data_IF_471310914383
#
_entry.id   IF_471310914383
#
_cell.length_a   1.000
_cell.length_b   1.000
_cell.length_c   1.000
_cell.angle_alpha   90.00
_cell.angle_beta   90.00
_cell.angle_gamma   90.00
#
_symmetry.space_group_name_H-M   'P 1'
#
loop_
_entity.id
_entity.type
_entity.pdbx_description
1 polymer ?
#
# COMPACT_ATOMS: atom_id res chain seq x y z
N UNK A 1 80.34 8.40 66.16
CA UNK A 1 81.42 9.22 66.21
C UNK A 1 81.96 9.81 64.92
N UNK A 2 81.36 10.97 64.42
CA UNK A 2 81.61 11.97 63.80
C UNK A 2 80.73 12.73 62.93
N UNK A 3 80.35 13.91 63.41
CA UNK A 3 79.79 15.16 62.98
C UNK A 3 80.52 15.53 61.14
N UNK A 4 79.38 15.98 60.59
CA UNK A 4 79.90 17.52 60.06
C UNK A 4 78.42 17.37 58.54
N UNK A 5 78.52 19.14 58.58
CA UNK A 5 76.88 19.54 58.08
C UNK A 5 76.50 20.56 57.16
N UNK A 6 75.28 20.94 56.88
CA UNK A 6 74.59 22.01 56.47
C UNK A 6 74.66 22.45 54.99
N UNK A 7 73.33 21.89 54.55
CA UNK A 7 72.66 22.98 53.74
C UNK A 7 73.25 23.69 52.79
N UNK A 8 72.77 23.72 51.48
CA UNK A 8 73.23 25.08 50.24
C UNK A 8 72.04 24.44 49.04
N UNK A 9 71.02 25.32 49.03
CA UNK A 9 70.48 25.42 47.76
C UNK A 9 71.04 25.36 45.83
N UNK A 10 70.05 24.68 45.91
CA UNK A 10 70.14 24.57 44.28
C UNK A 10 68.84 24.41 43.06
N UNK A 11 68.80 25.41 42.44
CA UNK A 11 67.31 25.77 41.53
C UNK A 11 66.61 24.52 41.40
N UNK A 12 65.24 24.30 41.47
CA UNK A 12 64.37 23.61 40.90
C UNK A 12 64.20 23.75 39.47
N UNK A 13 64.69 22.99 38.45
CA UNK A 13 64.88 23.16 37.43
C UNK A 13 63.12 22.91 36.52
N UNK A 14 62.42 23.61 36.64
CA UNK A 14 60.91 23.48 35.55
C UNK A 14 61.09 22.87 34.60
N UNK A 15 61.25 21.83 34.02
CA UNK A 15 60.90 20.80 33.04
C UNK A 15 59.71 21.10 32.12
N UNK A 16 59.61 21.77 31.04
CA UNK A 16 58.79 22.43 30.56
C UNK A 16 58.18 21.00 30.01
N UNK A 17 57.20 20.67 30.25
CA UNK A 17 56.66 19.37 29.39
C UNK A 17 55.86 20.45 27.99
N UNK A 18 56.64 20.25 27.28
CA UNK A 18 55.94 20.87 25.71
C UNK A 18 54.46 19.92 25.63
N UNK A 19 53.74 20.23 25.77
CA UNK A 19 52.66 19.98 24.78
C UNK A 19 52.09 19.80 23.70
N UNK A 20 53.06 18.83 23.10
CA UNK A 20 52.72 18.74 21.18
C UNK A 20 51.07 18.73 21.29
N UNK A 21 50.46 19.69 21.33
CA UNK A 21 48.50 19.73 20.62
C UNK A 21 48.91 19.67 19.15
N UNK A 22 48.66 17.82 19.11
CA UNK A 22 48.26 17.72 18.06
C UNK A 22 47.24 18.30 17.48
N UNK A 23 46.83 19.44 16.77
CA UNK A 23 46.01 20.04 15.68
C UNK A 23 45.32 19.25 14.89
N UNK A 24 44.44 18.38 14.74
CA UNK A 24 43.93 17.43 13.91
C UNK A 24 43.36 18.61 13.24
N UNK A 25 43.57 18.62 12.21
CA UNK A 25 42.50 19.61 11.30
C UNK A 25 41.01 19.12 11.13
N UNK A 26 40.31 19.74 11.30
CA UNK A 26 38.48 19.43 11.01
C UNK A 26 38.83 19.04 9.85
N UNK A 27 38.67 17.33 9.68
CA UNK A 27 38.10 16.46 8.50
C UNK A 27 37.04 17.71 7.74
N UNK A 28 37.48 17.85 6.29
CA UNK A 28 36.88 18.76 5.46
C UNK A 28 35.79 17.55 4.37
N UNK A 29 34.51 17.71 4.83
CA UNK A 29 33.27 16.83 4.64
C UNK A 29 32.96 17.35 3.38
N UNK A 30 33.78 16.74 2.14
CA UNK A 30 33.53 16.62 0.81
C UNK A 30 31.90 16.52 0.19
N UNK A 31 31.47 17.51 -0.14
CA UNK A 31 29.87 17.18 -0.55
C UNK A 31 29.97 16.09 -1.93
N UNK A 32 28.58 14.95 -1.74
CA UNK A 32 28.49 14.07 -2.38
C UNK A 32 28.43 14.50 -4.17
N UNK A 33 29.09 13.79 -4.76
CA UNK A 33 29.06 13.68 -6.36
C UNK A 33 27.93 13.91 -6.63
N UNK A 34 26.76 14.73 -8.11
CA UNK A 34 25.82 14.51 -8.74
C UNK A 34 25.73 12.99 -9.44
N UNK A 35 24.53 12.78 -9.34
CA UNK A 35 24.27 11.26 -10.38
C UNK A 35 23.81 11.63 -11.31
N UNK A 36 23.80 11.00 -12.38
CA UNK A 36 23.48 11.10 -13.89
C UNK A 36 22.00 11.44 -13.64
N UNK A 37 21.28 12.22 -14.75
CA UNK A 37 19.79 11.63 -14.58
C UNK A 37 19.68 10.57 -14.82
N UNK A 38 18.21 10.12 -14.65
CA UNK A 38 17.52 9.08 -15.25
C UNK A 38 16.16 9.19 -15.53
N UNK A 39 15.45 8.74 -16.55
CA UNK A 39 14.26 8.55 -16.80
C UNK A 39 13.32 8.43 -15.32
N UNK A 40 12.43 9.36 -15.47
CA UNK A 40 11.03 9.18 -13.80
C UNK A 40 10.16 8.53 -14.39
N UNK A 41 9.13 8.03 -13.56
CA UNK A 41 8.20 7.77 -13.70
C UNK A 41 7.20 8.38 -14.76
N UNK A 42 6.83 9.51 -14.50
CA UNK A 42 6.54 10.36 -15.41
C UNK A 42 7.22 10.95 -16.89
N UNK A 43 8.06 10.49 -17.43
CA UNK A 43 9.10 10.45 -18.51
C UNK A 43 8.30 8.86 -19.18
N UNK A 44 8.86 7.53 -18.22
CA UNK A 44 8.12 6.62 -18.65
C UNK A 44 6.77 6.27 -19.10
N UNK A 45 5.92 7.10 -18.38
CA UNK A 45 4.04 7.15 -18.92
C UNK A 45 4.13 7.89 -19.79
N UNK A 46 4.69 8.84 -20.03
CA UNK A 46 4.57 9.42 -21.42
C UNK A 46 5.11 9.08 -22.50
N UNK A 47 6.15 8.15 -22.32
CA UNK A 47 7.06 7.07 -23.31
C UNK A 47 5.97 5.94 -23.81
N UNK A 48 4.85 5.09 -23.10
CA UNK A 48 4.56 4.08 -23.10
C UNK A 48 3.04 4.33 -24.34
N UNK A 49 3.64 2.94 -24.87
CA UNK A 49 2.28 2.70 -25.87
C UNK A 49 0.81 1.80 -25.37
N UNK A 50 -0.20 2.16 -26.12
CA UNK A 50 -1.47 1.89 -26.01
C UNK A 50 -1.54 0.17 -25.43
N UNK A 51 -0.59 -0.38 -26.02
CA UNK A 51 -0.43 -2.18 -25.82
C UNK A 51 -0.18 -2.18 -24.10
N UNK A 52 1.20 -1.26 -23.95
CA UNK A 52 1.02 -1.49 -22.89
C UNK A 52 -0.01 -1.33 -21.56
N UNK A 53 -0.83 -0.83 -21.19
CA UNK A 53 -2.14 -0.81 -20.96
C UNK A 53 -3.14 -1.97 -21.38
N UNK A 54 -4.25 -1.97 -20.09
CA UNK A 54 -5.19 -2.63 -20.39
C UNK A 54 -6.52 -1.62 -19.62
N UNK A 55 -7.32 -1.98 -20.09
CA UNK A 55 -8.91 -1.42 -19.51
C UNK A 55 -9.16 -2.25 -18.29
N UNK A 56 -9.59 -1.74 -17.18
CA UNK A 56 -10.25 -2.11 -15.96
C UNK A 56 -11.43 -2.82 -16.29
N UNK A 57 -11.86 -4.07 -15.97
CA UNK A 57 -12.88 -5.13 -16.49
C UNK A 57 -14.04 -4.58 -15.79
N UNK A 58 -15.56 -4.13 -16.55
CA UNK A 58 -16.60 -3.59 -15.93
C UNK A 58 -17.31 -4.51 -15.11
N UNK A 59 -17.36 -6.22 -15.08
CA UNK A 59 -17.72 -7.01 -14.52
C UNK A 59 -16.83 -6.93 -12.88
N UNK A 60 -15.64 -6.35 -13.09
CA UNK A 60 -14.78 -6.49 -11.95
C UNK A 60 -14.62 -5.38 -10.94
N UNK A 61 -15.02 -4.32 -11.79
CA UNK A 61 -14.79 -2.89 -10.98
C UNK A 61 -16.33 -2.55 -10.50
N UNK A 62 -15.94 -1.72 -9.13
CA UNK A 62 -16.66 -1.33 -8.32
C UNK A 62 -16.52 0.30 -8.47
N UNK A 63 -17.44 0.87 -8.16
CA UNK A 63 -17.68 2.39 -7.84
C UNK A 63 -18.45 2.68 -6.67
N UNK A 64 -17.69 3.28 -5.84
CA UNK A 64 -18.12 3.73 -4.65
C UNK A 64 -18.31 4.89 -4.47
N UNK A 65 -19.32 5.55 -4.72
CA UNK A 65 -19.96 6.92 -4.60
C UNK A 65 -20.41 7.75 -3.14
N UNK A 66 -19.40 8.50 -2.77
CA UNK A 66 -19.33 9.17 -1.71
C UNK A 66 -19.70 10.89 -2.09
N UNK A 67 -20.09 11.95 -0.99
CA UNK A 67 -20.60 12.87 -1.18
C UNK A 67 -19.24 13.35 -1.91
N UNK A 68 -18.07 13.33 -1.21
CA UNK A 68 -17.19 14.26 -2.00
C UNK A 68 -16.50 13.27 -3.21
N UNK A 69 -17.52 12.45 -3.72
CA UNK A 69 -16.78 12.07 -4.87
C UNK A 69 -17.04 10.46 -5.87
N UNK A 70 -16.41 10.14 -6.36
CA UNK A 70 -16.20 8.54 -6.88
C UNK A 70 -14.91 7.98 -6.46
N UNK A 71 -14.92 6.79 -5.89
CA UNK A 71 -13.46 5.86 -6.00
C UNK A 71 -14.16 4.61 -6.48
N UNK A 72 -12.61 4.07 -7.21
CA UNK A 72 -12.89 3.12 -8.31
C UNK A 72 -12.26 2.30 -7.85
N UNK A 73 -12.74 1.15 -7.46
CA UNK A 73 -11.91 -0.11 -6.84
C UNK A 73 -12.09 -1.21 -8.05
N UNK A 74 -11.23 -1.69 -8.40
CA UNK A 74 -10.54 -3.30 -8.95
C UNK A 74 -11.15 -4.70 -8.30
N UNK A 75 -11.54 -5.43 -8.28
CA UNK A 75 -11.93 -6.56 -7.62
C UNK A 75 -10.66 -7.56 -8.03
N UNK A 76 -10.36 -8.82 -7.55
CA UNK A 76 -9.40 -9.77 -7.86
C UNK A 76 -9.83 -11.26 -7.48
N UNK A 77 -10.67 -11.30 -8.41
CA UNK A 77 -12.00 -12.58 -8.59
C UNK A 77 -10.34 -14.11 -8.59
N UNK A 78 -9.40 -13.35 -9.07
CA UNK A 78 -8.53 -14.94 -9.32
C UNK A 78 -7.92 -15.04 -8.02
N UNK A 79 -7.90 -14.43 -6.85
CA UNK A 79 -7.52 -14.24 -5.41
C UNK A 79 -8.54 -14.29 -4.33
N UNK A 80 -9.53 -13.72 -4.41
CA UNK A 80 -11.33 -14.49 -3.80
C UNK A 80 -12.04 -14.60 -4.23
N UNK A 81 -12.33 -15.25 -5.32
CA UNK A 81 -13.20 -15.74 -6.46
C UNK A 81 -14.98 -15.60 -5.11
N UNK A 82 -14.81 -16.23 -4.13
CA UNK A 82 -16.28 -16.41 -3.27
C UNK A 82 -16.60 -14.99 -2.87
N UNK A 83 -15.43 -14.59 -2.39
CA UNK A 83 -15.67 -13.01 -1.67
C UNK A 83 -15.94 -11.80 -2.91
N UNK A 84 -15.37 -12.22 -4.06
CA UNK A 84 -15.66 -11.26 -4.98
C UNK A 84 -17.54 -11.41 -5.70
N UNK A 85 -17.27 -12.77 -5.73
CA UNK A 85 -19.12 -13.06 -5.97
C UNK A 85 -20.16 -12.47 -5.17
N UNK A 86 -19.84 -13.05 -4.10
CA UNK A 86 -20.37 -12.33 -2.15
C UNK A 86 -20.62 -10.96 -2.46
N UNK A 87 -20.05 -10.05 -2.88
CA UNK A 87 -19.72 -8.61 -3.02
C UNK A 87 -20.97 -7.98 -4.43
N UNK A 88 -20.24 -8.84 -5.06
CA UNK A 88 -21.47 -8.15 -6.41
C UNK A 88 -22.79 -8.88 -6.20
N UNK A 89 -23.32 -9.87 -5.32
CA UNK A 89 -24.49 -9.98 -4.56
C UNK A 89 -24.80 -9.06 -3.64
N UNK A 90 -24.03 -8.42 -2.97
CA UNK A 90 -24.55 -7.46 -1.88
C UNK A 90 -24.42 -5.87 -2.91
N UNK A 91 -23.53 -6.17 -3.76
CA UNK A 91 -24.02 -4.83 -4.41
C UNK A 91 -25.40 -5.09 -5.48
N UNK A 92 -25.38 -5.44 -5.76
CA UNK A 92 -26.89 -6.46 -7.11
C UNK A 92 -28.39 -6.11 -6.05
N UNK A 93 -28.26 -6.33 -4.41
CA UNK A 93 -29.20 -5.96 -3.70
C UNK A 93 -29.14 -4.72 -2.69
N UNK A 94 -28.27 -3.57 -3.70
CA UNK A 94 -28.28 -2.51 -3.21
C UNK A 94 -27.94 -2.42 -1.45
N UNK A 95 -26.89 -3.49 -0.95
CA UNK A 95 -26.67 -3.42 0.77
C UNK A 95 -26.14 -2.03 1.00
N UNK A 96 -24.98 -1.98 0.23
CA UNK A 96 -24.43 -0.66 0.71
C UNK A 96 -24.55 0.76 0.68
N UNK A 97 -25.98 0.87 -0.21
CA UNK A 97 -26.30 1.87 -0.42
C UNK A 97 -27.58 3.01 0.79
N UNK A 98 -26.83 3.54 1.86
CA UNK A 98 -27.31 4.55 2.29
C UNK A 98 -26.33 3.84 3.91
N UNK A 99 -25.65 3.00 3.50
CA UNK A 99 -24.40 2.80 4.77
C UNK A 99 -23.55 3.92 4.51
N UNK A 100 -22.36 3.64 5.33
CA UNK A 100 -21.22 4.21 5.59
C UNK A 100 -19.94 4.01 5.71
N UNK A 101 -18.89 5.15 5.73
CA UNK A 101 -17.68 5.13 6.21
C UNK A 101 -17.56 5.03 7.83
N UNK A 102 -17.58 4.21 8.56
CA UNK A 102 -18.13 4.27 10.16
C UNK A 102 -16.62 4.44 10.63
N UNK A 103 -15.29 4.18 10.41
CA UNK A 103 -14.03 4.25 10.84
C UNK A 103 -12.97 4.86 10.03
N UNK A 104 -11.81 5.62 10.52
CA UNK A 104 -10.87 5.81 9.79
C UNK A 104 -9.68 6.14 10.73
N UNK A 105 -8.87 4.83 10.60
CA UNK A 105 -7.71 4.81 11.42
C UNK A 105 -6.25 5.24 11.12
N UNK A 106 -6.01 6.38 11.45
CA UNK A 106 -4.13 6.89 11.19
C UNK A 106 -3.33 5.64 10.98
N UNK A 107 -2.95 5.92 9.76
CA UNK A 107 -2.03 5.24 8.95
C UNK A 107 -2.08 3.70 9.22
N UNK A 108 -3.47 3.53 8.89
CA UNK A 108 -4.03 1.97 8.88
C UNK A 108 -5.46 2.05 7.85
N UNK A 109 -6.92 2.08 8.17
CA UNK A 109 -7.62 1.44 7.32
C UNK A 109 -8.49 2.53 7.22
N UNK A 110 -9.42 2.76 6.30
CA UNK A 110 -10.86 3.34 6.01
C UNK A 110 -11.97 2.28 5.77
N UNK A 111 -12.61 1.87 6.70
CA UNK A 111 -13.43 0.83 6.82
C UNK A 111 -14.93 1.36 6.53
N UNK A 112 -15.80 0.72 6.17
CA UNK A 112 -16.96 0.86 6.00
C UNK A 112 -18.06 -0.20 5.89
N UNK A 113 -19.50 -0.28 6.08
CA UNK A 113 -20.34 -1.35 6.31
C UNK A 113 -21.59 -0.34 6.85
N UNK A 114 -22.30 -1.42 7.65
CA UNK A 114 -23.64 -0.86 8.64
C UNK A 114 -23.58 -0.50 9.62
N UNK A 115 -23.52 0.81 9.81
CA UNK A 115 -23.28 1.55 11.42
C UNK A 115 -24.33 0.97 12.56
N UNK A 116 -25.26 0.35 11.77
CA UNK A 116 -26.32 -0.14 13.05
C UNK A 116 -25.94 -1.96 12.94
N UNK A 117 -24.88 -2.01 14.01
CA UNK A 117 -24.43 -3.84 14.04
C UNK A 117 -25.65 -4.25 15.08
N UNK A 118 -26.16 -4.10 15.55
CA UNK A 118 -27.09 -4.74 16.67
C UNK A 118 -28.92 -5.09 15.63
N UNK A 119 -28.54 -4.40 14.75
CA UNK A 119 -29.83 -4.62 13.53
C UNK A 119 -29.35 -4.03 12.17
N UNK A 120 -28.39 -5.05 11.58
CA UNK A 120 -28.09 -4.85 10.29
C UNK A 120 -28.90 -5.07 9.33
N UNK A 121 -29.18 -4.11 8.21
CA UNK A 121 -29.48 -3.76 7.16
C UNK A 121 -29.50 -5.80 6.23
N UNK A 122 -31.03 -6.00 5.68
CA UNK A 122 -31.05 -7.26 5.51
C UNK A 122 -30.62 -7.56 4.21
N UNK A 123 -30.15 -8.67 4.02
CA UNK A 123 -29.25 -9.78 2.50
C UNK A 123 -30.33 -10.60 2.64
N UNK A 124 -30.43 -10.71 1.13
CA UNK A 124 -31.48 -11.91 0.32
C UNK A 124 -30.86 -13.03 0.04
N UNK A 125 -29.61 -12.90 -1.13
CA UNK A 125 -29.12 -13.83 -1.39
C UNK A 125 -27.43 -13.57 -1.33
N UNK A 126 -27.10 -12.65 -0.81
CA UNK A 126 -25.66 -12.92 -0.26
C UNK A 126 -25.53 -13.36 1.00
N UNK A 127 -24.75 -13.68 1.43
CA UNK A 127 -23.73 -14.43 2.89
C UNK A 127 -23.28 -13.32 3.56
N UNK A 128 -23.52 -13.35 4.92
CA UNK A 128 -22.91 -12.37 5.70
C UNK A 128 -21.24 -12.86 6.25
N UNK A 129 -21.09 -14.14 6.35
CA UNK A 129 -20.16 -14.84 6.49
C UNK A 129 -19.48 -15.95 5.52
N UNK A 130 -17.86 -15.91 5.62
CA UNK A 130 -17.78 -17.19 4.12
C UNK A 130 -16.39 -17.49 4.79
N UNK A 131 -15.89 -18.60 4.17
CA UNK A 131 -14.85 -18.84 5.04
C UNK A 131 -13.52 -17.99 4.40
N UNK A 132 -12.97 -17.91 4.70
CA UNK A 132 -11.78 -16.76 4.15
C UNK A 132 -10.73 -17.28 3.27
N UNK A 133 -10.12 -16.26 2.03
CA UNK A 133 -9.64 -16.36 0.99
C UNK A 133 -8.25 -16.28 1.17
N UNK A 134 -7.86 -16.35 2.43
CA UNK A 134 -6.58 -15.85 2.56
C UNK A 134 -4.69 -16.45 1.43
N UNK A 135 -5.27 -16.94 0.92
CA UNK A 135 -4.59 -17.56 -0.13
C UNK A 135 -4.85 -18.44 -1.12
N UNK A 136 -4.32 -18.52 -2.39
CA UNK A 136 -4.72 -19.79 -3.66
C UNK A 136 -3.46 -20.68 -3.92
N UNK A 137 -4.07 -21.86 -4.16
CA UNK A 137 -3.00 -22.30 -4.92
C UNK A 137 -2.24 -21.55 -5.96
N UNK A 138 -0.64 -21.69 -6.13
CA UNK A 138 -0.05 -20.70 -6.91
C UNK A 138 -0.32 -20.69 -8.67
N UNK A 139 -0.87 -22.54 -8.92
CA UNK A 139 -1.48 -22.72 -10.31
C UNK A 139 -2.67 -22.14 -10.81
N UNK A 140 -3.78 -21.10 -9.97
CA UNK A 140 -4.75 -19.95 -10.11
C UNK A 140 -3.73 -18.87 -10.51
N UNK A 141 -2.89 -18.61 -10.08
CA UNK A 141 -2.08 -17.00 -10.82
C UNK A 141 -1.69 -17.51 -12.39
N UNK A 142 -2.16 -16.71 -13.31
CA UNK A 142 -1.35 -17.09 -14.69
C UNK A 142 -0.64 -16.33 -15.14
N UNK A 143 -0.76 -15.45 -14.15
CA UNK A 143 0.70 -14.26 -14.50
C UNK A 143 1.34 -14.01 -13.53
N UNK A 144 2.48 -13.48 -12.82
CA UNK A 144 2.88 -13.21 -11.91
C UNK A 144 4.38 -12.44 -12.62
N UNK A 145 4.55 -10.81 -12.32
CA UNK A 145 5.94 -10.03 -12.74
C UNK A 145 6.28 -9.88 -11.52
N UNK A 146 7.94 -11.07 -11.06
CA UNK A 146 8.49 -10.73 -10.16
C UNK A 146 9.22 -9.67 -10.04
N UNK A 147 9.70 -9.00 -8.80
CA UNK A 147 10.61 -7.90 -8.56
C UNK A 147 11.76 -8.80 -8.18
N UNK A 148 12.60 -8.35 -8.44
CA UNK A 148 13.71 -8.70 -8.11
C UNK A 148 14.44 -8.83 -6.62
N UNK A 149 13.76 -7.46 -6.10
CA UNK A 149 14.56 -7.32 -4.45
C UNK A 149 13.68 -8.34 -3.77
N UNK A 150 14.76 -8.53 -2.66
CA UNK A 150 13.94 -9.24 -1.32
C UNK A 150 12.70 -8.05 -0.70
N UNK A 151 12.25 -9.17 -0.09
CA UNK A 151 10.69 -9.07 0.72
C UNK A 151 11.02 -9.17 2.04
N UNK A 152 10.77 -8.43 3.11
CA UNK A 152 11.14 -8.97 4.61
C UNK A 152 9.59 -10.15 4.72
N UNK A 153 8.64 -10.39 4.34
CA UNK A 153 6.80 -10.83 4.61
C UNK A 153 6.93 -11.87 3.83
N UNK A 154 7.59 -11.94 2.39
CA UNK A 154 7.24 -13.48 1.91
C UNK A 154 9.24 -13.55 0.88
N UNK A 155 8.86 -14.95 0.58
CA UNK A 155 9.92 -15.43 -0.55
C UNK A 155 10.28 -15.08 -1.93
N UNK A 156 8.83 -14.66 -2.33
CA UNK A 156 8.78 -13.88 -3.53
C UNK A 156 7.35 -12.72 -3.45
N UNK A 157 7.82 -11.78 -4.26
CA UNK A 157 6.97 -10.29 -4.32
C UNK A 157 6.65 -9.57 -5.77
N UNK A 158 5.93 -9.40 -5.89
CA UNK A 158 5.62 -9.25 -7.38
C UNK A 158 4.11 -8.75 -7.66
N UNK A 159 4.03 -8.90 -8.86
CA UNK A 159 2.23 -8.36 -9.51
C UNK A 159 1.60 -9.20 -10.22
N UNK A 160 0.30 -9.45 -10.06
CA UNK A 160 -0.28 -10.59 -10.79
C UNK A 160 -1.07 -9.40 -11.03
N UNK A 161 -1.15 -9.84 -12.65
CA UNK A 161 -2.33 -8.53 -13.44
C UNK A 161 -3.09 -7.06 -12.95
N UNK A 162 -1.35 -6.29 -12.40
CA UNK A 162 -1.78 -5.21 -11.70
C UNK A 162 -2.66 -5.51 -10.11
N UNK A 163 -2.33 -6.69 -9.95
CA UNK A 163 -2.15 -6.44 -8.33
C UNK A 163 -1.12 -7.01 -7.63
N UNK A 164 -0.60 -6.40 -6.49
CA UNK A 164 -0.01 -5.91 -5.95
C UNK A 164 0.09 -7.70 -5.06
N UNK A 165 0.99 -8.58 -5.54
CA UNK A 165 1.10 -10.19 -4.52
C UNK A 165 2.39 -10.45 -4.14
N UNK A 166 2.25 -11.68 -3.55
CA UNK A 166 3.21 -12.84 -3.19
C UNK A 166 3.03 -13.91 -3.06
N UNK A 167 3.95 -14.95 -3.07
CA UNK A 167 3.92 -15.83 -3.80
C UNK A 167 4.87 -16.81 -2.78
N UNK A 168 4.47 -18.25 -2.06
CA UNK A 168 5.47 -19.52 -1.69
C UNK A 168 5.74 -20.32 -2.59
N UNK A 169 6.89 -20.49 -3.40
CA UNK A 169 6.86 -21.81 -4.40
C UNK A 169 6.82 -22.94 -3.70
N UNK A 170 7.51 -22.90 -2.37
CA UNK A 170 7.71 -24.19 -1.71
C UNK A 170 6.73 -24.54 -0.86
N UNK A 171 5.47 -24.01 -0.43
CA UNK A 171 4.34 -24.45 -0.35
C UNK A 171 2.99 -24.30 -1.72
N UNK A 172 3.96 -23.74 -2.87
CA UNK A 172 2.72 -23.70 -3.83
C UNK A 172 1.66 -22.80 -3.41
N UNK A 173 1.58 -21.71 -3.10
CA UNK A 173 0.05 -20.59 -2.30
C UNK A 173 0.89 -19.23 -2.90
N UNK A 174 -0.20 -18.85 -2.95
CA UNK A 174 0.34 -16.75 -3.73
C UNK A 174 -0.79 -16.37 -2.74
N UNK A 175 -0.76 -15.07 -2.40
CA UNK A 175 -1.75 -14.33 -1.76
C UNK A 175 -1.71 -12.61 -2.41
N UNK A 176 -2.31 -11.89 -2.46
CA UNK A 176 -2.44 -10.58 -2.56
C UNK A 176 -1.69 -9.74 -0.90
N UNK A 177 -1.28 -9.06 -1.27
CA UNK A 177 -0.18 -7.58 -0.61
C UNK A 177 -0.85 -6.71 0.28
N UNK A 178 -1.31 -6.81 1.77
CA UNK A 178 -1.49 -5.52 2.01
C UNK A 178 -1.21 -4.28 2.35
N UNK A 179 -1.11 -4.15 0.57
CA UNK A 179 -0.32 -2.56 0.44
C UNK A 179 -1.23 -1.13 0.56
N UNK A 180 -0.98 -0.49 0.53
CA UNK A 180 -1.22 1.13 0.10
C UNK A 180 -2.53 1.02 -0.94
N UNK A 181 -3.97 1.39 -0.55
CA UNK A 181 -4.97 0.67 -1.87
C UNK A 181 -5.97 -0.09 -1.84
N UNK A 182 -4.66 -1.48 -0.88
CA UNK A 182 -5.61 -2.22 -1.35
C UNK A 182 -7.06 -2.87 -0.28
N UNK A 183 -7.96 -3.14 -0.87
CA UNK A 183 -9.56 -3.11 -0.28
C UNK A 183 -9.01 -4.90 -0.12
N UNK A 184 -9.84 -5.14 1.52
CA UNK A 184 -10.01 -6.55 2.14
C UNK A 184 -10.82 -6.24 3.02
N UNK A 185 -11.66 -7.40 3.75
CA UNK A 185 -13.14 -7.79 3.90
C UNK A 185 -13.00 -8.02 6.00
N UNK A 186 -13.86 -6.74 6.09
CA UNK A 186 -13.63 -6.66 7.70
C UNK A 186 -14.53 -8.23 8.09
N UNK A 187 -13.52 -8.71 9.03
CA UNK A 187 -14.15 -9.97 9.98
C UNK A 187 -13.95 -9.32 11.32
N UNK A 188 -14.85 -10.37 12.35
CA UNK A 188 -14.43 -10.59 13.72
C UNK A 188 -13.16 -11.61 13.97
N UNK A 189 -13.20 -12.14 14.95
CA UNK A 189 -11.92 -13.54 15.28
C UNK A 189 -12.11 -14.45 14.69
N UNK A 190 -12.94 -15.14 14.30
CA UNK A 190 -13.77 -15.75 13.44
C UNK A 190 -12.72 -15.97 11.95
N UNK A 191 -12.07 -17.06 11.47
CA UNK A 191 -11.46 -17.10 10.22
C UNK A 191 -12.99 -16.62 9.23
N UNK A 192 -13.95 -17.59 9.15
CA UNK A 192 -15.18 -17.56 8.70
C UNK A 192 -15.98 -16.25 8.68
N UNK A 193 -16.05 -15.21 9.59
CA UNK A 193 -16.64 -14.49 10.31
C UNK A 193 -17.65 -13.20 9.22
N UNK A 194 -16.13 -13.10 8.08
CA UNK A 194 -16.43 -11.83 7.12
C UNK A 194 -16.98 -12.33 5.63
N UNK A 195 -18.19 -11.83 5.39
CA UNK A 195 -18.55 -12.18 4.17
C UNK A 195 -18.40 -10.98 2.95
N UNK A 196 -17.95 -9.87 3.32
CA UNK A 196 -17.59 -8.72 2.43
C UNK A 196 -19.07 -7.34 3.05
N UNK A 197 -19.85 -7.85 3.97
CA UNK A 197 -20.45 -6.67 4.22
C UNK A 197 -20.00 -5.62 5.16
N UNK A 198 -18.43 -5.84 5.43
CA UNK A 198 -17.92 -4.77 6.25
C UNK A 198 -16.77 -5.08 4.75
N UNK A 199 -16.28 -3.71 4.99
CA UNK A 199 -14.88 -3.60 3.32
C UNK A 199 -13.80 -2.95 4.03
N UNK A 200 -12.42 -3.06 3.76
CA UNK A 200 -12.05 -1.56 3.90
C UNK A 200 -10.24 -1.24 2.86
N UNK A 201 -10.47 -0.22 2.74
CA UNK A 201 -9.02 0.34 2.05
C UNK A 201 -7.72 0.40 3.12
N UNK A 202 -6.93 0.22 3.07
CA UNK A 202 -5.52 0.61 3.53
C UNK A 202 -5.23 1.79 2.93
N UNK A 203 -4.93 2.93 3.91
CA UNK A 203 -4.83 4.65 3.64
C UNK A 203 -3.48 4.97 4.22
N UNK A 204 -2.67 3.51 4.60
CA UNK A 204 -1.16 4.12 4.95
C UNK A 204 -0.47 3.30 5.17
N UNK A 205 0.94 3.43 5.79
CA UNK A 205 1.36 1.91 6.14
C UNK A 205 0.91 1.12 6.15
N UNK A 206 1.71 -0.05 5.23
CA UNK A 206 0.94 -1.20 4.72
C UNK A 206 1.18 -2.34 5.68
N UNK A 207 -0.22 -2.90 6.06
CA UNK A 207 -0.09 -3.90 7.49
C UNK A 207 0.18 -5.07 6.63
N UNK A 208 1.36 -5.51 6.50
CA UNK A 208 1.74 -6.45 5.76
C UNK A 208 1.60 -7.92 6.87
N UNK A 209 1.89 -7.44 8.04
CA UNK A 209 1.31 -8.63 9.20
C UNK A 209 0.19 -9.26 9.07
N UNK A 210 -1.25 -8.76 7.82
CA UNK A 210 -1.81 -9.30 7.75
C UNK A 210 -2.10 -10.17 6.54
N UNK A 211 -1.11 -10.08 6.06
CA UNK A 211 -0.88 -11.31 4.93
C UNK A 211 -1.04 -12.70 5.14
N UNK A 212 -2.24 -13.48 4.21
CA UNK A 212 -2.69 -14.44 4.86
C UNK A 212 -3.51 -14.65 6.19
N UNK A 213 -4.29 -13.70 6.91
CA UNK A 213 -5.08 -13.91 8.05
C UNK A 213 -6.45 -12.75 7.24
N UNK A 214 -5.81 -12.15 6.72
CA UNK A 214 -7.51 -11.63 5.93
C UNK A 214 -8.13 -11.48 4.53
N UNK A 215 -8.80 -11.78 4.22
CA UNK A 215 -8.89 -12.17 3.01
C UNK A 215 -9.12 -10.18 1.95
N UNK A 216 -8.21 -10.60 1.35
CA UNK A 216 -8.10 -8.87 -0.09
C UNK A 216 -8.70 -9.80 -0.88
N UNK A 217 -10.15 -8.44 -1.93
CA UNK A 217 -10.75 -8.62 -2.54
C UNK A 217 -10.61 -7.65 -3.51
N UNK A 218 -9.20 -6.83 -3.71
CA UNK A 218 -9.34 -5.68 -5.09
C UNK A 218 -8.58 -5.04 -4.55
N UNK A 219 -8.47 -4.12 -5.27
CA UNK A 219 -7.22 -2.16 -4.69
C UNK A 219 -8.71 -1.27 -5.24
N UNK A 220 -8.05 -0.11 -4.84
CA UNK A 220 -8.72 1.20 -5.06
C UNK A 220 -7.34 1.11 -6.04
N UNK A 221 -7.86 1.95 -7.20
CA UNK A 221 -7.64 2.80 -8.67
C UNK A 221 -7.87 3.95 -9.13
N UNK A 222 -8.40 4.49 -8.44
CA UNK A 222 -8.94 6.21 -8.72
C UNK A 222 -9.39 6.60 -7.42
N UNK A 223 -9.46 7.55 -6.84
CA UNK A 223 -10.18 8.33 -5.80
C UNK A 223 -9.25 8.00 -4.49
N UNK A 224 -8.19 7.39 -4.21
CA UNK A 224 -7.24 7.02 -3.23
C UNK A 224 -7.49 8.38 -2.06
N UNK A 225 -7.59 9.90 -2.87
CA UNK A 225 -7.56 11.03 -1.58
C UNK A 225 -9.19 10.90 -0.57
N UNK A 226 -10.03 10.32 -1.51
CA UNK A 226 -11.18 10.60 -1.24
C UNK A 226 -11.44 10.26 0.27
N UNK A 227 -10.59 8.93 0.60
CA UNK A 227 -10.10 7.53 1.51
C UNK A 227 -9.46 8.50 2.84
N UNK A 228 -8.21 8.08 1.81
CA UNK A 228 -7.11 8.42 3.10
C UNK A 228 -7.29 10.17 3.99
N UNK A 229 -7.64 10.54 3.35
CA UNK A 229 -7.96 12.31 3.87
C UNK A 229 -9.12 12.41 4.88
N UNK A 230 -9.65 11.69 5.16
CA UNK A 230 -10.48 11.42 5.86
C UNK A 230 -10.46 11.75 7.39
N UNK A 231 -11.04 12.65 8.33
CA UNK A 231 -11.14 13.30 9.46
C UNK A 231 -10.54 11.69 10.52
N UNK A 232 -9.76 11.42 11.42
CA UNK A 232 -9.27 10.07 11.67
C UNK A 232 -10.53 9.95 13.02
N UNK A 233 -11.33 8.60 13.37
CA UNK A 233 -11.67 8.50 14.28
C UNK A 233 -11.36 8.15 15.85
N UNK A 234 -12.33 8.82 16.75
CA UNK A 234 -11.47 9.10 17.89
C UNK A 234 -12.31 8.11 18.42
N UNK A 235 -12.62 7.06 18.31
CA UNK A 235 -13.31 5.70 19.26
C UNK A 235 -12.63 5.10 18.92
N UNK A 236 -12.41 3.84 20.12
CA UNK A 236 -11.70 2.69 19.94
C UNK A 236 -11.75 2.16 18.21
N UNK A 237 -9.94 1.76 18.36
CA UNK A 237 -10.02 1.63 16.90
C UNK A 237 -9.63 2.21 15.73
N UNK A 238 -10.50 3.62 16.02
CA UNK A 238 -10.20 4.65 14.95
C UNK A 238 -11.82 4.30 14.49
N UNK A 239 -12.93 4.27 14.81
CA UNK A 239 -14.46 4.22 14.86
C UNK A 239 -14.55 5.84 14.78
N UNK A 240 -15.48 6.33 14.17
CA UNK A 240 -16.47 7.33 14.81
C UNK A 240 -16.96 7.45 16.42
N UNK A 241 -16.86 8.27 16.58
CA UNK A 241 -17.28 8.47 17.65
C UNK A 241 -18.76 8.82 18.39
N UNK A 242 -19.58 9.47 16.58
CA UNK A 242 -20.86 9.78 16.67
C UNK A 242 -21.21 9.77 15.35
N UNK A 243 -22.93 9.59 14.91
CA UNK A 243 -22.82 8.99 13.41
C UNK A 243 -23.03 10.24 12.40
N UNK A 244 -22.83 11.44 12.73
CA UNK A 244 -22.44 13.20 12.57
C UNK A 244 -21.13 12.87 11.37
N UNK A 245 -20.47 11.86 11.77
CA UNK A 245 -18.73 11.89 11.72
C UNK A 245 -18.51 10.91 10.62
N UNK A 246 -19.73 9.94 10.34
CA UNK A 246 -19.77 8.69 9.25
C UNK A 246 -19.87 9.86 7.98
N UNK A 247 -19.21 9.10 7.09
CA UNK A 247 -19.27 9.18 5.73
C UNK A 247 -20.17 8.80 4.38
N UNK A 248 -21.54 9.15 4.52
CA UNK A 248 -22.52 8.51 4.12
C UNK A 248 -21.83 7.83 2.83
N UNK A 249 -22.38 6.19 2.27
CA UNK A 249 -22.01 6.05 1.09
C UNK A 249 -23.65 6.27 0.48
N UNK A 250 -23.49 6.95 -1.20
CA UNK A 250 -24.19 7.43 -1.77
C UNK A 250 -24.87 5.66 -2.43
N UNK A 251 -23.65 5.63 -3.01
CA UNK A 251 -24.08 3.76 -3.86
C UNK A 251 -22.81 3.42 -4.24
N UNK A 252 -22.78 2.15 -3.90
CA UNK A 252 -21.94 1.61 -4.57
C UNK A 252 -22.43 0.55 -6.07
N UNK A 253 -22.02 0.88 -7.19
CA UNK A 253 -23.07 -0.04 -7.86
C UNK A 253 -21.00 -0.93 -9.13
N UNK A 254 -21.42 -1.70 -9.70
CA UNK A 254 -20.36 -2.64 -10.03
C UNK A 254 -20.83 -1.97 -11.39
N UNK A 255 -19.58 -1.40 -12.23
CA UNK A 255 -19.15 -0.48 -13.57
C UNK A 255 -20.14 -1.03 -14.46
N UNK A 256 -20.09 -2.52 -14.73
CA UNK A 256 -20.91 -3.07 -16.03
C UNK A 256 -22.53 -2.85 -15.77
N UNK A 257 -23.18 -2.66 -14.48
CA UNK A 257 -24.33 -2.10 -14.52
C UNK A 257 -24.54 -0.29 -14.51
N UNK A 258 -23.66 0.58 -14.35
CA UNK A 258 -23.66 1.44 -15.61
C UNK A 258 -23.61 1.73 -16.93
N UNK A 259 -24.08 2.37 -17.22
CA UNK A 259 -24.35 3.01 -18.12
C UNK A 259 -22.81 3.28 -18.78
N UNK A 260 -22.66 3.17 -20.43
CA UNK A 260 -20.88 3.18 -20.77
C UNK A 260 -20.44 4.66 -20.90
N UNK A 261 -21.36 5.38 -21.08
CA UNK A 261 -21.35 6.76 -21.62
C UNK A 261 -21.14 7.53 -19.46
N UNK A 262 -21.23 6.81 -18.63
CA UNK A 262 -21.06 7.35 -17.03
C UNK A 262 -19.76 6.15 -16.77
N UNK A 263 -19.31 5.69 -17.19
CA UNK A 263 -18.27 4.79 -17.16
C UNK A 263 -16.70 5.61 -16.99
N UNK A 264 -16.19 4.99 -15.95
CA UNK A 264 -14.35 5.97 -15.87
C UNK A 264 -13.94 5.05 -16.94
N UNK A 265 -12.77 5.53 -17.78
CA UNK A 265 -12.18 5.42 -18.78
C UNK A 265 -10.87 5.71 -18.62
N UNK A 266 -10.61 4.03 -17.40
CA UNK A 266 -9.42 4.15 -16.70
C UNK A 266 -8.92 2.94 -17.42
N UNK A 267 -7.59 2.86 -17.46
CA UNK A 267 -6.48 1.98 -18.09
C UNK A 267 -5.77 1.85 -16.84
N UNK A 268 -5.08 0.36 -16.86
CA UNK A 268 -3.58 0.48 -15.88
C UNK A 268 -3.15 -0.23 -16.87
N UNK A 269 -2.07 -0.06 -16.31
CA UNK A 269 -0.47 -0.57 -17.08
C UNK A 269 -0.44 -1.68 -16.52
N UNK A 270 -0.21 -2.28 -18.16
CA UNK A 270 0.26 -4.10 -17.83
C UNK A 270 1.48 -4.26 -16.64
N UNK A 271 1.44 -4.94 -15.49
CA UNK A 271 2.62 -5.56 -15.04
C UNK A 271 3.57 -6.47 -15.97
N UNK A 272 3.22 -6.97 -16.90
CA UNK A 272 3.96 -7.97 -17.80
C UNK A 272 4.83 -6.98 -19.05
N UNK A 273 4.61 -5.79 -18.81
CA UNK A 273 4.89 -4.68 -19.88
C UNK A 273 6.39 -4.54 -19.76
N UNK A 274 7.52 -4.24 -20.51
CA UNK A 274 8.54 -3.30 -20.86
C UNK A 274 8.87 -2.15 -20.19
N UNK A 275 7.27 -1.38 -19.98
CA UNK A 275 7.02 -0.18 -20.15
C UNK A 275 6.86 -0.55 -18.10
N UNK A 276 6.20 -1.27 -18.24
CA UNK A 276 6.40 -1.34 -16.35
C UNK A 276 7.22 -1.60 -15.96
N UNK A 277 8.68 -2.29 -16.49
CA UNK A 277 9.77 -2.53 -16.02
C UNK A 277 10.90 -1.51 -16.09
N UNK A 278 10.67 -0.46 -16.29
CA UNK A 278 11.43 0.70 -16.77
C UNK A 278 10.71 1.56 -15.51
N UNK A 279 9.20 1.13 -15.60
CA UNK A 279 8.57 2.51 -14.08
C UNK A 279 9.33 1.64 -12.72
N UNK A 280 9.85 0.01 -12.66
CA UNK A 280 10.62 0.00 -11.37
C UNK A 280 11.81 0.17 -11.73
N UNK A 281 12.37 0.31 -12.41
CA UNK A 281 13.97 0.69 -12.55
C UNK A 281 13.98 2.52 -12.31
N UNK A 282 13.05 2.94 -12.67
CA UNK A 282 12.62 4.48 -12.18
C UNK A 282 12.78 4.58 -11.24
N UNK A 283 11.87 3.71 -10.45
CA UNK A 283 11.59 4.26 -9.18
C UNK A 283 12.99 3.79 -8.25
N UNK A 284 13.36 2.16 -8.24
CA UNK A 284 14.79 1.71 -7.78
C UNK A 284 16.15 2.75 -7.89
N UNK A 285 16.29 3.49 -8.97
CA UNK A 285 17.00 4.37 -9.31
C UNK A 285 17.00 5.49 -10.10
N UNK A 286 16.13 5.89 -9.12
CA UNK A 286 16.09 8.15 -9.29
C UNK A 286 17.60 8.24 -9.16
N UNK A 287 17.75 9.53 -10.33
CA UNK A 287 18.83 9.88 -10.40
C UNK A 287 18.85 11.65 -10.13
N UNK A 288 19.50 12.31 -11.52
CA UNK A 288 19.83 13.53 -11.25
C UNK A 288 20.50 14.56 -9.78
N UNK A 289 20.30 15.93 -10.59
CA UNK A 289 21.35 16.83 -9.28
C UNK A 289 20.74 16.64 -8.11
N UNK A 290 19.95 16.13 -7.10
CA UNK A 290 19.28 16.26 -5.93
C UNK A 290 19.17 14.74 -5.71
N UNK A 291 19.62 13.78 -6.19
CA UNK A 291 19.38 12.38 -5.56
C UNK A 291 21.13 12.62 -5.40
N UNK A 292 21.64 12.07 -4.32
CA UNK A 292 23.25 11.48 -4.29
C UNK A 292 23.58 9.94 -4.05
N UNK A 293 22.37 9.44 -3.36
CA UNK A 293 22.33 7.83 -3.60
C UNK A 293 21.08 7.36 -3.94
N UNK A 294 21.59 5.89 -5.50
CA UNK A 294 20.60 5.48 -5.65
C UNK A 294 19.94 4.18 -4.34
N UNK A 295 18.50 4.28 -4.30
CA UNK A 295 18.81 2.89 -3.01
C UNK A 295 18.93 1.60 -3.75
N UNK A 296 18.47 1.19 -5.02
CA UNK A 296 18.81 0.40 -5.95
C UNK A 296 17.65 -1.11 -5.20
N UNK A 297 16.83 -0.66 -4.22
CA UNK A 297 15.71 -1.32 -4.52
C UNK A 297 14.13 -0.70 -4.32
N UNK A 298 13.46 -1.41 -4.65
CA UNK A 298 11.86 -1.24 -4.29
C UNK A 298 10.99 -2.40 -3.77
N UNK A 299 10.22 -2.16 -2.40
CA UNK A 299 9.49 -2.77 -1.53
C UNK A 299 8.32 -3.29 -2.62
N UNK A 300 7.38 -4.27 -2.83
CA UNK A 300 6.72 -3.98 -3.03
C UNK A 300 4.70 -3.21 -3.18
N UNK A 301 4.99 -2.99 -1.97
CA UNK A 301 3.80 -1.99 -1.69
C UNK A 301 4.30 -0.43 -1.98
N UNK A 302 5.73 -0.07 -2.40
CA UNK A 302 5.95 0.87 -2.70
C UNK A 302 6.43 0.89 -4.79
N UNK A 303 6.18 -0.21 -4.97
CA UNK A 303 5.97 -0.12 -6.39
C UNK A 303 5.20 0.27 -7.00
N UNK A 304 5.55 1.12 -7.51
CA UNK A 304 3.81 2.01 -8.13
C UNK A 304 3.50 1.33 -9.24
N UNK A 305 1.75 1.32 -9.16
CA UNK A 305 0.88 0.47 -10.65
C UNK A 305 0.36 1.80 -11.04
N UNK A 306 0.65 2.06 -12.23
CA UNK A 306 0.53 3.34 -12.93
C UNK A 306 -1.18 3.39 -13.45
N UNK A 307 -1.97 4.40 -13.49
CA UNK A 307 -3.23 4.16 -13.88
C UNK A 307 -3.28 5.69 -14.37
N UNK A 308 -4.29 5.44 -15.53
CA UNK A 308 -4.01 6.53 -16.02
C UNK A 308 -5.99 6.90 -16.73
N UNK A 309 -6.37 7.79 -17.43
CA UNK A 309 -7.69 8.26 -17.72
C UNK A 309 -7.51 8.38 -19.50
N UNK A 310 -8.24 7.94 -19.89
CA UNK A 310 -8.61 7.80 -21.81
C UNK A 310 -9.57 8.85 -21.82
N UNK A 311 -9.38 10.11 -22.89
CA UNK A 311 -10.10 10.62 -23.84
C UNK A 311 -10.16 12.03 -22.64
N UNK A 312 -9.58 12.22 -21.53
CA UNK A 312 -8.92 14.07 -21.42
C UNK A 312 -9.04 14.77 -21.86
#
# INVERSE_FOLDING_TARGET
MYRHPLSGLTMATVLGLAQLAAHAAPAQIKAPAELPAKATLADVIKASKPSDWRPLDPDNTLYLDIPAGRVVIELAPDFAPKHVANIKALVAEQYYDGLAITRAQDNWVAQWGDPNEKNPKPIQHAQRTLPGEFTVPLKTIKSFTRLPDVDGYAPQVGHSNGFPSARDPKTGTAWLTHCYATVGVGRDSASDSGGGTELYAVIGQSPRHLDRDITVVGRVVSGMPLLSTLPRGTGPMGFYDSPEKNVPIKAIRLAASVPPEQRSKLEVMRTDSAAYQAVLEAQRHRGGPWSKVTAGHVDVCNAPIPVREVGK
#
